data_IF_530128271091
#
_entry.id   IF_530128271091
#
_cell.length_a   1.000
_cell.length_b   1.000
_cell.length_c   1.000
_cell.angle_alpha   90.00
_cell.angle_beta   90.00
_cell.angle_gamma   90.00
#
_symmetry.space_group_name_H-M   'P 1'
#
loop_
_entity.id
_entity.type
_entity.pdbx_description
1 polymer ?
#
# COMPACT_ATOMS: atom_id res chain seq x y z
N UNK A 1 10.52 -15.07 11.94
CA UNK A 1 11.64 -16.15 11.65
C UNK A 1 10.61 -16.96 11.96
N UNK A 2 10.87 -17.61 10.92
CA UNK A 2 9.90 -19.21 10.20
C UNK A 2 10.68 -20.14 10.90
N UNK A 3 9.99 -21.17 11.86
CA UNK A 3 11.35 -22.28 12.60
C UNK A 3 10.47 -23.44 11.95
N UNK A 4 11.44 -24.44 10.99
CA UNK A 4 11.20 -24.95 10.30
C UNK A 4 12.09 -26.42 10.52
N UNK A 5 11.67 -27.77 10.03
CA UNK A 5 12.34 -29.08 10.62
C UNK A 5 14.19 -29.24 10.06
N UNK A 6 14.32 -28.50 9.23
CA UNK A 6 15.77 -28.84 8.73
C UNK A 6 16.50 -27.43 9.69
N UNK A 7 15.97 -26.51 10.03
CA UNK A 7 16.81 -26.12 11.11
C UNK A 7 16.82 -25.99 12.35
N UNK A 8 15.97 -26.86 12.99
CA UNK A 8 15.91 -27.40 14.29
C UNK A 8 16.77 -28.57 14.18
N UNK A 9 16.88 -29.31 13.52
CA UNK A 9 17.80 -30.58 12.76
C UNK A 9 19.45 -29.92 13.00
N UNK A 10 19.62 -29.10 12.28
CA UNK A 10 21.03 -28.11 12.08
C UNK A 10 21.41 -27.24 13.23
N UNK A 11 20.41 -27.41 14.17
CA UNK A 11 20.78 -26.84 15.23
C UNK A 11 21.29 -28.28 16.70
N UNK A 12 21.04 -29.12 16.27
CA UNK A 12 21.69 -30.49 16.98
C UNK A 12 20.34 -30.97 17.86
N UNK A 13 18.64 -30.59 17.45
CA UNK A 13 17.63 -31.17 18.21
C UNK A 13 17.59 -32.58 17.92
N UNK A 14 17.48 -33.33 19.16
CA UNK A 14 16.62 -34.65 18.35
C UNK A 14 14.97 -34.83 17.65
N UNK A 15 15.02 -35.72 16.61
CA UNK A 15 13.95 -35.89 16.03
C UNK A 15 12.77 -35.66 16.74
N UNK A 16 12.85 -36.25 18.33
CA UNK A 16 11.32 -36.45 18.78
C UNK A 16 11.58 -35.01 19.80
N UNK A 17 12.23 -34.21 19.87
CA UNK A 17 12.36 -32.77 20.14
C UNK A 17 11.46 -31.70 19.12
N UNK A 18 11.82 -32.11 17.85
CA UNK A 18 11.37 -31.65 17.14
C UNK A 18 10.16 -31.68 16.40
N UNK A 19 9.71 -33.38 16.31
CA UNK A 19 8.53 -33.67 16.17
C UNK A 19 7.42 -33.12 17.68
N UNK A 20 7.84 -32.95 18.51
CA UNK A 20 7.10 -32.25 19.72
C UNK A 20 7.18 -30.63 19.48
N UNK A 21 7.93 -30.31 19.41
CA UNK A 21 7.69 -28.59 19.05
C UNK A 21 6.94 -28.67 18.07
N UNK A 22 7.18 -29.33 16.59
CA UNK A 22 5.97 -28.82 15.83
C UNK A 22 5.05 -29.03 15.65
N UNK A 23 4.29 -29.97 17.15
CA UNK A 23 3.18 -30.66 17.12
C UNK A 23 2.05 -28.92 17.93
N UNK A 24 3.53 -28.92 19.45
CA UNK A 24 2.91 -27.47 19.94
C UNK A 24 2.87 -26.68 19.04
N UNK A 25 3.77 -26.33 17.99
CA UNK A 25 3.40 -25.16 16.92
C UNK A 25 1.95 -25.00 16.04
N UNK A 26 2.07 -26.51 15.64
CA UNK A 26 0.85 -26.57 15.19
C UNK A 26 -0.33 -26.57 15.80
N UNK A 27 -0.58 -26.87 16.87
CA UNK A 27 -1.72 -26.75 17.88
C UNK A 27 -1.77 -25.27 18.40
N UNK A 28 -0.68 -24.43 18.63
CA UNK A 28 -1.28 -22.89 18.94
C UNK A 28 -1.28 -22.21 17.51
N UNK A 29 -1.30 -22.15 16.44
CA UNK A 29 -1.82 -22.07 15.28
C UNK A 29 -3.19 -22.78 14.94
N UNK A 30 -3.42 -23.91 15.29
CA UNK A 30 -5.22 -24.26 15.31
C UNK A 30 -6.36 -23.58 16.64
N UNK A 31 -5.64 -23.21 17.61
CA UNK A 31 -6.17 -22.94 19.06
C UNK A 31 -5.98 -21.03 18.90
N UNK A 32 -5.59 -20.48 17.88
CA UNK A 32 -5.86 -19.42 17.92
C UNK A 32 -7.25 -18.49 18.46
N UNK A 33 -6.95 -17.82 19.56
CA UNK A 33 -8.39 -17.29 20.12
C UNK A 33 -9.16 -16.41 19.74
N UNK A 34 -10.80 -16.51 19.75
CA UNK A 34 -11.56 -15.91 18.48
C UNK A 34 -11.44 -14.83 19.36
N UNK A 35 -10.95 -14.17 20.21
CA UNK A 35 -10.60 -12.44 20.32
C UNK A 35 -9.94 -12.15 19.52
N UNK A 36 -8.35 -13.11 19.20
CA UNK A 36 -6.88 -12.57 18.02
C UNK A 36 -7.27 -12.76 16.61
N UNK A 37 -8.34 -13.63 16.60
CA UNK A 37 -9.15 -13.53 15.06
C UNK A 37 -10.14 -12.26 14.81
N UNK A 38 -10.56 -11.86 15.76
CA UNK A 38 -11.15 -10.67 15.33
C UNK A 38 -10.18 -8.94 15.25
N UNK A 39 -9.63 -9.65 16.52
CA UNK A 39 -8.36 -8.72 16.24
C UNK A 39 -7.74 -8.33 15.12
N UNK A 40 -7.06 -9.23 14.28
CA UNK A 40 -5.94 -9.52 13.47
C UNK A 40 -7.31 -8.85 11.75
N UNK A 41 -8.94 -9.50 11.96
CA UNK A 41 -10.00 -8.89 11.17
C UNK A 41 -9.96 -7.70 11.23
N UNK A 42 -9.91 -6.85 12.66
CA UNK A 42 -10.25 -5.27 12.84
C UNK A 42 -8.93 -4.26 11.72
N UNK A 43 -7.81 -4.90 12.07
CA UNK A 43 -6.49 -4.66 12.08
C UNK A 43 -6.62 -4.47 10.48
N UNK A 44 -7.12 -5.71 9.54
CA UNK A 44 -7.25 -5.27 8.40
C UNK A 44 -7.61 -4.58 8.06
N UNK A 45 -9.07 -3.88 8.31
CA UNK A 45 -10.52 -2.88 8.00
C UNK A 45 -9.81 -1.70 8.32
N UNK A 46 -9.09 -1.31 9.39
CA UNK A 46 -8.95 0.01 10.00
C UNK A 46 -7.53 0.06 8.82
N UNK A 47 -6.69 -0.62 8.48
CA UNK A 47 -5.57 0.07 7.78
C UNK A 47 -5.98 -0.19 5.98
N UNK A 48 -6.52 -1.15 5.79
CA UNK A 48 -7.08 -0.70 4.43
C UNK A 48 -8.00 1.26 4.79
N UNK A 49 -8.80 0.96 5.41
CA UNK A 49 -9.71 2.64 5.40
C UNK A 49 -8.64 3.63 6.04
N UNK A 50 -7.39 3.41 6.65
CA UNK A 50 -6.25 4.39 6.81
C UNK A 50 -5.78 4.90 5.15
N UNK A 51 -5.37 3.23 4.37
CA UNK A 51 -4.59 3.13 2.93
C UNK A 51 -5.79 4.40 1.79
N UNK A 52 -7.09 4.19 2.24
CA UNK A 52 -8.05 5.08 1.38
C UNK A 52 -7.65 6.41 1.89
N UNK A 53 -7.77 6.43 3.07
CA UNK A 53 -8.40 7.95 3.91
C UNK A 53 -6.79 8.38 3.58
N UNK A 54 -5.43 7.63 3.66
CA UNK A 54 -4.30 8.68 3.37
C UNK A 54 -4.48 9.12 1.50
N UNK A 55 -4.97 8.29 1.13
CA UNK A 55 -5.05 8.47 -0.92
C UNK A 55 -5.44 9.94 -0.76
N UNK A 56 -7.01 9.88 -0.33
CA UNK A 56 -7.54 11.10 -0.25
C UNK A 56 -6.97 12.15 0.02
N UNK A 57 -6.25 12.35 1.25
CA UNK A 57 -6.29 13.44 2.20
C UNK A 57 -4.39 13.69 1.44
N UNK A 58 -3.68 13.02 0.54
CA UNK A 58 -3.02 13.12 -0.24
C UNK A 58 -3.14 13.70 -1.53
N UNK A 59 -4.10 13.60 -2.48
CA UNK A 59 -4.93 14.07 -3.26
C UNK A 59 -5.55 15.91 -2.69
N UNK A 60 -5.61 15.47 -2.06
CA UNK A 60 -6.14 17.29 -1.96
C UNK A 60 -5.26 18.05 -1.10
N UNK A 61 -4.23 17.40 -0.80
CA UNK A 61 -2.76 18.23 -0.14
C UNK A 61 -2.18 19.00 -1.82
N UNK A 62 -2.27 18.18 -3.04
CA UNK A 62 -1.49 18.46 -4.41
C UNK A 62 -2.71 19.50 -4.89
N UNK A 63 -3.64 19.84 -4.46
CA UNK A 63 -4.52 20.95 -4.87
C UNK A 63 -3.96 22.12 -5.45
N UNK A 64 -2.96 22.91 -4.02
CA UNK A 64 -2.14 24.32 -4.07
C UNK A 64 -1.12 24.11 -5.53
N UNK A 65 -0.66 22.78 -5.37
CA UNK A 65 0.61 22.91 -6.57
C UNK A 65 0.16 22.64 -7.84
N UNK A 66 -1.07 21.94 -8.20
CA UNK A 66 -1.73 21.99 -9.38
C UNK A 66 -2.40 23.36 -9.43
N UNK A 67 -2.90 24.32 -8.88
CA UNK A 67 -2.93 25.94 -9.46
C UNK A 67 -2.10 26.60 -9.37
N UNK A 68 -0.55 26.40 -8.86
CA UNK A 68 0.61 27.13 -8.89
C UNK A 68 1.44 26.63 -9.91
N UNK A 69 2.01 25.38 -10.49
CA UNK A 69 2.67 24.81 -11.07
C UNK A 69 2.26 24.81 -12.23
N UNK A 70 2.99 24.99 -13.52
CA UNK A 70 2.94 24.67 -15.11
C UNK A 70 3.11 22.78 -14.58
N UNK A 71 3.40 22.68 -16.50
CA UNK A 71 2.43 21.53 -16.78
C UNK A 71 4.10 20.16 -16.14
N UNK A 72 5.20 21.12 -16.54
CA UNK A 72 6.39 19.57 -16.37
C UNK A 72 6.92 19.48 -14.98
N UNK A 73 7.24 20.52 -14.44
CA UNK A 73 7.16 20.90 -12.74
C UNK A 73 6.42 19.93 -11.45
N UNK A 74 5.44 20.19 -12.16
CA UNK A 74 4.23 19.40 -11.63
C UNK A 74 4.24 18.20 -11.90
N UNK A 75 4.59 17.44 -13.00
CA UNK A 75 4.30 16.05 -12.96
C UNK A 75 5.48 15.05 -12.55
N UNK A 76 6.78 16.29 -12.07
CA UNK A 76 8.02 15.81 -11.70
C UNK A 76 7.70 15.37 -10.06
N UNK A 77 7.42 16.81 -9.54
CA UNK A 77 6.78 16.73 -8.16
C UNK A 77 5.89 15.75 -7.67
N UNK A 78 4.43 15.53 -8.89
CA UNK A 78 3.04 14.56 -7.98
C UNK A 78 4.58 13.47 -7.71
N UNK A 79 5.54 12.73 -9.01
CA UNK A 79 6.03 11.91 -9.32
C UNK A 79 7.08 11.67 -8.26
N UNK A 80 7.32 12.43 -7.89
CA UNK A 80 8.39 12.66 -6.81
C UNK A 80 7.74 12.31 -5.37
N UNK A 81 6.72 12.78 -4.91
CA UNK A 81 5.49 11.97 -3.77
C UNK A 81 4.84 11.15 -3.83
N UNK A 82 4.56 10.58 -5.21
CA UNK A 82 3.99 9.37 -5.48
C UNK A 82 4.86 8.24 -5.25
N UNK A 83 6.18 8.46 -5.77
CA UNK A 83 7.34 7.68 -5.36
C UNK A 83 7.41 7.67 -3.33
N UNK A 84 7.49 8.74 -2.84
CA UNK A 84 7.23 8.68 -1.35
C UNK A 84 6.04 7.71 -0.84
N UNK A 85 5.21 8.51 -1.39
CA UNK A 85 4.07 7.42 -0.53
C UNK A 85 3.91 6.00 -0.86
N UNK A 86 4.37 5.86 -2.17
CA UNK A 86 4.48 4.02 -2.66
C UNK A 86 5.37 3.73 -1.54
N UNK A 87 6.45 3.92 -1.11
CA UNK A 87 6.73 3.03 0.03
C UNK A 87 6.19 3.08 1.33
N UNK A 88 5.74 4.59 1.94
CA UNK A 88 5.13 4.20 3.29
C UNK A 88 3.71 3.07 2.90
N UNK A 89 3.08 3.42 1.92
CA UNK A 89 1.89 2.31 2.00
C UNK A 89 2.18 1.16 1.41
N UNK A 90 3.47 0.67 1.00
CA UNK A 90 3.74 -0.19 0.68
C UNK A 90 3.88 -1.13 2.28
N UNK A 91 4.38 -0.28 2.64
CA UNK A 91 4.89 -0.97 4.04
C UNK A 91 3.56 -0.87 4.70
N UNK A 92 3.10 -0.52 5.30
CA UNK A 92 1.38 -0.80 5.81
C UNK A 92 0.81 -1.52 4.76
N UNK A 93 0.85 -1.82 3.54
CA UNK A 93 0.07 -2.81 3.10
C UNK A 93 0.77 -3.89 3.03
N UNK A 94 2.23 -4.51 3.34
CA UNK A 94 3.21 -5.69 3.86
C UNK A 94 2.64 -6.00 5.31
N UNK A 95 2.37 -5.15 6.40
CA UNK A 95 1.77 -5.56 7.58
C UNK A 95 0.53 -5.94 7.51
N UNK A 96 -0.35 -5.81 6.76
CA UNK A 96 -1.64 -6.02 6.36
C UNK A 96 -1.83 -6.97 5.66
N UNK A 97 -0.57 -7.72 4.92
CA UNK A 97 -0.44 -8.93 4.05
C UNK A 97 0.18 -10.10 4.74
N UNK A 98 1.02 -9.98 5.81
CA UNK A 98 0.85 -10.91 6.99
C UNK A 98 -0.11 -10.95 7.71
N UNK A 99 -0.83 -10.54 8.02
CA UNK A 99 -1.97 -10.55 8.88
C UNK A 99 -3.07 -11.67 7.80
N UNK A 100 -3.36 -11.12 6.81
CA UNK A 100 -4.34 -12.34 5.84
C UNK A 100 -4.07 -12.40 4.77
N UNK A 101 -3.21 -13.79 4.04
CA UNK A 101 -2.46 -14.44 3.41
C UNK A 101 -3.73 -14.42 1.76
N UNK A 102 -4.86 -14.06 1.98
CA UNK A 102 -5.85 -14.23 0.92
C UNK A 102 -6.45 -13.19 0.18
N UNK A 103 -6.22 -11.84 0.63
CA UNK A 103 -6.34 -10.48 0.06
C UNK A 103 -5.61 -9.45 -0.56
N UNK A 104 -4.53 -10.30 -0.69
CA UNK A 104 -3.08 -9.21 -1.70
C UNK A 104 -3.73 -8.86 -2.65
N UNK A 105 -4.61 -9.47 -3.80
CA UNK A 105 -4.78 -9.17 -5.09
C UNK A 105 -5.91 -8.03 -4.51
N UNK A 106 -7.01 -8.17 -3.86
CA UNK A 106 -7.92 -6.75 -3.65
C UNK A 106 -7.23 -5.46 -3.55
N UNK A 107 -6.27 -5.40 -2.26
CA UNK A 107 -5.37 -4.18 -2.35
C UNK A 107 -4.74 -3.47 -3.08
N UNK A 108 -3.98 -4.95 -4.00
CA UNK A 108 -3.21 -3.99 -5.26
C UNK A 108 -4.10 -3.77 -6.09
N UNK A 109 -5.57 -4.31 -6.17
CA UNK A 109 -5.97 -3.54 -7.58
C UNK A 109 -7.18 -2.38 -7.04
N UNK A 110 -7.65 -2.54 -6.25
CA UNK A 110 -8.59 -1.38 -5.48
C UNK A 110 -7.69 -0.22 -5.00
N UNK A 111 -6.55 -0.07 -4.21
CA UNK A 111 -5.80 1.21 -4.14
C UNK A 111 -5.18 1.69 -5.34
N UNK A 112 -4.89 1.43 -6.79
CA UNK A 112 -5.16 1.89 -7.73
C UNK A 112 -6.18 2.78 -8.45
N UNK A 113 -7.65 2.17 -8.23
CA UNK A 113 -8.77 2.67 -8.62
C UNK A 113 -8.98 3.85 -7.84
N UNK A 114 -8.75 3.89 -7.00
CA UNK A 114 -9.08 4.72 -5.74
C UNK A 114 -8.43 6.26 -6.12
N UNK A 115 -6.97 5.52 -6.55
CA UNK A 115 -6.21 6.64 -6.53
C UNK A 115 -6.50 7.22 -7.93
N UNK A 116 -6.67 6.91 -9.51
CA UNK A 116 -7.06 7.42 -10.19
C UNK A 116 -8.63 7.88 -10.31
N UNK A 117 -9.43 7.39 -9.51
CA UNK A 117 -10.82 7.94 -9.35
C UNK A 117 -10.60 9.48 -8.40
N UNK A 118 -9.98 9.46 -7.18
CA UNK A 118 -9.40 10.73 -6.81
C UNK A 118 -8.55 11.62 -7.39
N UNK A 119 -7.63 11.59 -8.36
CA UNK A 119 -7.26 12.27 -8.67
C UNK A 119 -8.34 13.02 -9.97
N UNK A 120 -9.43 12.05 -10.55
CA UNK A 120 -9.88 12.60 -12.05
C UNK A 120 -11.08 13.32 -11.25
N UNK A 121 -11.69 12.88 -9.91
CA UNK A 121 -12.19 14.39 -9.35
C UNK A 121 -11.38 15.55 -9.31
N UNK A 122 -10.67 15.52 -8.42
CA UNK A 122 -9.46 16.40 -7.64
C UNK A 122 -9.21 17.48 -9.17
N UNK A 123 -8.82 16.97 -10.19
CA UNK A 123 -8.11 17.65 -11.17
C UNK A 123 -9.26 18.51 -12.20
N UNK A 124 -10.40 17.68 -12.19
CA UNK A 124 -11.91 18.85 -12.32
C UNK A 124 -12.13 19.48 -11.38
N UNK A 125 -12.13 19.14 -10.85
CA UNK A 125 -12.18 20.43 -9.69
C UNK A 125 -11.42 21.46 -10.02
N UNK A 126 -10.36 21.41 -9.91
CA UNK A 126 -9.17 22.28 -9.71
C UNK A 126 -9.32 22.94 -11.42
N UNK A 127 -9.41 21.74 -12.63
CA UNK A 127 -9.71 22.54 -13.85
C UNK A 127 -11.56 23.85 -13.69
N UNK A 128 -11.95 23.71 -12.96
CA UNK A 128 -13.29 24.60 -13.04
C UNK A 128 -13.18 25.44 -12.51
N UNK A 129 -12.28 25.55 -11.69
CA UNK A 129 -11.68 27.34 -10.50
C UNK A 129 -11.00 28.09 -11.41
N UNK A 130 -11.54 29.21 -10.93
CA UNK A 130 -11.59 30.49 -11.42
C UNK A 130 -9.94 30.98 -11.62
N UNK A 131 -9.46 30.66 -10.49
CA UNK A 131 -7.83 31.01 -10.65
C UNK A 131 -7.42 30.13 -12.32
N UNK A 132 -7.51 28.80 -12.26
CA UNK A 132 -7.24 28.15 -13.17
C UNK A 132 -8.12 28.58 -14.23
N UNK A 133 -8.92 28.65 -14.91
CA UNK A 133 -9.14 29.74 -16.07
C UNK A 133 -8.24 31.42 -16.61
N UNK A 134 -7.79 31.78 -14.89
CA UNK A 134 -7.27 33.59 -15.55
C UNK A 134 -5.73 33.11 -15.38
N UNK A 135 -5.07 31.74 -14.94
CA UNK A 135 -3.83 31.23 -15.15
C UNK A 135 -3.48 30.45 -16.31
N UNK A 136 -4.47 29.93 -17.14
CA UNK A 136 -4.51 29.00 -18.13
C UNK A 136 -3.77 27.74 -18.12
N UNK A 137 -3.83 27.37 -16.14
CA UNK A 137 -3.23 26.14 -16.52
C UNK A 137 -3.88 25.03 -16.25
N UNK A 138 -4.22 24.83 -17.30
CA UNK A 138 -5.19 23.28 -17.71
C UNK A 138 -4.45 21.90 -17.49
N UNK A 139 -4.53 21.27 -16.96
CA UNK A 139 -3.87 19.90 -16.77
C UNK A 139 -4.88 18.63 -16.82
N UNK A 140 -4.20 17.95 -18.13
CA UNK A 140 -5.19 16.72 -18.38
C UNK A 140 -5.62 16.07 -16.69
N UNK A 141 -7.02 15.55 -16.22
CA UNK A 141 -6.62 14.37 -14.66
C UNK A 141 -6.22 13.10 -15.03
N UNK A 142 -6.41 12.14 -16.24
CA UNK A 142 -6.01 11.57 -16.59
C UNK A 142 -4.45 11.35 -16.72
N UNK A 143 -3.92 12.10 -17.10
CA UNK A 143 -2.21 12.01 -16.96
C UNK A 143 -1.63 12.29 -16.11
N UNK A 144 -2.57 13.36 -15.05
CA UNK A 144 -1.84 13.53 -13.71
C UNK A 144 -2.57 12.39 -12.95
N UNK A 145 -3.32 11.41 -13.03
CA UNK A 145 -3.57 10.31 -12.30
C UNK A 145 -2.81 9.18 -12.51
N UNK A 146 -2.21 8.89 -13.75
CA UNK A 146 -1.19 7.66 -14.41
C UNK A 146 0.06 8.44 -14.16
N UNK A 147 0.85 9.79 -14.00
CA UNK A 147 1.94 10.29 -13.13
C UNK A 147 1.87 9.76 -12.05
N UNK A 148 1.10 9.76 -11.42
CA UNK A 148 0.94 9.35 -9.67
C UNK A 148 0.51 8.15 -9.43
N UNK A 149 -0.10 7.23 -10.23
CA UNK A 149 -0.19 5.85 -10.36
C UNK A 149 1.47 5.37 -10.88
N UNK A 150 2.18 5.63 -11.61
CA UNK A 150 3.22 4.84 -12.45
C UNK A 150 4.45 5.26 -11.12
N UNK A 151 4.29 6.01 -10.60
CA UNK A 151 5.59 6.56 -8.89
C UNK A 151 4.54 5.64 -8.29
N UNK A 152 3.42 6.00 -7.60
CA UNK A 152 3.05 4.84 -6.39
C UNK A 152 3.44 3.21 -6.88
N UNK A 153 3.25 2.85 -7.92
CA UNK A 153 2.68 1.37 -8.22
C UNK A 153 4.56 0.60 -8.75
N UNK A 154 5.63 2.13 -8.93
CA UNK A 154 6.68 1.33 -9.37
C UNK A 154 7.28 1.55 -7.99
N UNK A 155 7.34 2.26 -6.85
CA UNK A 155 7.69 2.53 -5.61
C UNK A 155 6.98 0.96 -4.41
N UNK A 156 6.27 0.46 -4.74
CA UNK A 156 5.61 -0.55 -4.32
C UNK A 156 5.39 -2.19 -4.98
N UNK A 157 6.10 -1.77 -6.37
CA UNK A 157 6.11 -3.32 -6.65
C UNK A 157 7.43 -3.74 -6.69
N UNK A 158 8.88 -2.56 -6.68
CA UNK A 158 10.03 -2.43 -6.06
C UNK A 158 10.35 -3.40 -4.86
N UNK A 159 9.60 -2.85 -4.05
CA UNK A 159 9.35 -3.31 -2.22
C UNK A 159 8.88 -4.71 -2.12
N UNK A 160 7.86 -5.18 -2.92
CA UNK A 160 7.44 -6.73 -3.34
C UNK A 160 8.86 -7.66 -3.65
N UNK A 161 9.05 -6.94 -4.88
CA UNK A 161 10.43 -8.06 -5.10
C UNK A 161 11.53 -8.02 -4.34
N UNK A 162 11.66 -7.47 -3.59
CA UNK A 162 12.74 -7.40 -2.73
C UNK A 162 12.58 -8.45 -1.92
N UNK A 163 11.52 -8.59 -1.72
CA UNK A 163 11.17 -9.88 -0.48
C UNK A 163 10.69 -11.20 -0.63
N UNK A 164 10.15 -11.13 -1.82
CA UNK A 164 10.03 -12.68 -2.40
C UNK A 164 11.34 -13.32 -3.04
N UNK A 165 12.92 -12.45 -3.16
CA UNK A 165 14.01 -12.78 -2.94
C UNK A 165 14.72 -12.81 -1.87
N UNK A 166 14.61 -12.73 -0.80
CA UNK A 166 14.63 -12.95 0.27
C UNK A 166 14.40 -14.49 1.43
#
# INVERSE_FOLDING_TARGET
MKITKERLTEKGWSEEEIDKTMAILHRAKHNIHPHTYLLNKSIYWIALVLIILGNFIFSIMLIPLILTLSTWPLYLIILLIALSFGVIMSVIIKDIEDLEAKHHLIILLVVPIIAIINFFIVVNVVNNDLLTKVLNHYHNPLIVGLVYLSGFMLSYSYLIFEEKWK
#
